data_IF_963223730315
#
_entry.id   IF_963223730315
#
_cell.length_a   1.000
_cell.length_b   1.000
_cell.length_c   1.000
_cell.angle_alpha   90.00
_cell.angle_beta   90.00
_cell.angle_gamma   90.00
#
_symmetry.space_group_name_H-M   'P 1'
#
loop_
_entity.id
_entity.type
_entity.pdbx_description
1 polymer ?
#
# COMPACT_ATOMS: atom_id res chain seq x y z
N UNK A 1 -9.58 -14.14 6.90
CA UNK A 1 -9.65 -13.25 6.26
C UNK A 1 -9.44 -13.24 4.92
N UNK A 2 -9.86 -11.68 4.53
CA UNK A 2 -10.47 -11.69 2.98
C UNK A 2 -8.88 -11.53 2.53
N UNK A 3 -8.85 -12.06 0.90
CA UNK A 3 -7.85 -11.77 0.49
C UNK A 3 -7.78 -10.19 -0.90
N UNK A 4 -9.01 -9.75 -0.36
CA UNK A 4 -9.31 -8.25 -1.48
C UNK A 4 -8.31 -7.18 -0.87
N UNK A 5 -7.45 -6.91 -1.95
CA UNK A 5 -6.20 -6.23 -1.75
C UNK A 5 -6.25 -4.85 -2.46
N UNK A 6 -6.46 -3.85 -1.96
CA UNK A 6 -7.07 -2.76 -3.28
C UNK A 6 -6.07 -1.65 -2.60
N UNK A 7 -6.34 -0.22 -3.67
CA UNK A 7 -5.46 0.87 -3.04
C UNK A 7 -6.28 2.13 -2.81
N UNK A 8 -6.12 2.74 -1.61
CA UNK A 8 -6.84 4.09 -2.05
C UNK A 8 -6.08 5.34 -1.91
N UNK A 9 -6.52 6.51 -2.32
CA UNK A 9 -5.57 7.85 -2.71
C UNK A 9 -6.40 8.58 -1.60
N UNK A 10 -5.46 9.78 -0.94
CA UNK A 10 -6.10 10.47 0.05
C UNK A 10 -5.25 12.39 -0.70
N UNK A 11 -6.26 13.12 -0.25
CA UNK A 11 -5.87 14.33 -0.72
C UNK A 11 -4.95 14.60 0.46
N UNK A 12 -5.35 14.19 2.08
CA UNK A 12 -4.77 14.15 3.20
C UNK A 12 -4.47 13.60 3.88
N UNK A 13 -3.19 12.80 4.10
CA UNK A 13 -3.12 11.67 4.70
C UNK A 13 -3.55 11.48 6.07
N UNK A 14 -3.08 12.96 6.94
CA UNK A 14 -3.35 13.37 8.03
C UNK A 14 -4.94 13.51 8.68
N UNK A 15 -5.99 13.39 7.95
CA UNK A 15 -7.07 13.73 7.93
C UNK A 15 -7.76 13.63 6.73
N UNK A 16 -8.12 11.98 5.82
CA UNK A 16 -8.96 12.06 4.96
C UNK A 16 -10.29 12.55 4.94
N UNK A 17 -10.92 12.74 5.85
CA UNK A 17 -12.43 13.35 5.68
C UNK A 17 -12.33 15.27 5.28
N UNK A 18 -10.95 16.01 5.22
CA UNK A 18 -10.18 16.96 5.06
C UNK A 18 -10.33 17.38 3.15
N UNK A 19 -10.67 16.28 2.80
CA UNK A 19 -9.93 16.22 0.82
C UNK A 19 -10.71 15.38 0.22
N UNK A 20 -10.41 15.14 -0.95
CA UNK A 20 -10.81 13.89 -2.24
C UNK A 20 -10.28 12.68 -1.55
N UNK A 21 -11.13 11.64 -1.37
CA UNK A 21 -10.96 10.63 -0.89
C UNK A 21 -11.66 9.24 -2.27
N UNK A 22 -10.37 8.75 -2.34
CA UNK A 22 -10.38 7.45 -3.68
C UNK A 22 -10.50 6.02 -3.57
N UNK A 23 -11.46 5.02 -2.98
CA UNK A 23 -10.97 4.10 -2.40
C UNK A 23 -11.18 2.70 -3.28
N UNK A 24 -10.82 1.45 -3.31
CA UNK A 24 -11.13 0.48 -3.85
C UNK A 24 -10.16 0.45 -5.00
N UNK A 25 -9.16 0.93 -5.29
CA UNK A 25 -8.68 0.90 -6.91
C UNK A 25 -7.89 0.27 -6.85
N UNK A 26 -8.12 -0.90 -7.93
CA UNK A 26 -7.86 -2.43 -8.15
C UNK A 26 -6.26 -2.16 -8.92
N UNK A 27 -5.55 -1.28 -9.33
CA UNK A 27 -4.42 -1.15 -9.67
C UNK A 27 -3.13 0.04 -9.51
N UNK A 28 -2.36 -0.07 -9.78
CA UNK A 28 -0.94 0.86 -9.15
C UNK A 28 -1.71 2.44 -10.03
N UNK A 29 -1.79 1.98 -11.45
CA UNK A 29 -1.61 2.68 -12.45
C UNK A 29 -2.69 3.84 -12.51
N UNK A 30 -3.88 3.35 -11.67
CA UNK A 30 -5.36 4.01 -11.97
C UNK A 30 -4.99 5.10 -10.61
N UNK A 31 -4.22 4.64 -9.33
CA UNK A 31 -4.13 4.96 -8.19
C UNK A 31 -3.28 6.19 -8.35
N UNK A 32 -1.62 5.43 -9.29
CA UNK A 32 -1.24 7.05 -9.70
C UNK A 32 -1.71 8.17 -10.63
N UNK A 33 -2.34 7.78 -11.20
CA UNK A 33 -3.18 8.55 -12.23
C UNK A 33 -3.96 9.49 -11.16
N UNK A 34 -4.97 9.11 -10.18
CA UNK A 34 -5.84 9.86 -9.21
C UNK A 34 -5.44 10.61 -8.39
N UNK A 35 -4.09 10.13 -7.72
CA UNK A 35 -3.14 10.29 -7.26
C UNK A 35 -2.21 11.80 -8.07
N UNK A 36 -2.01 11.41 -8.96
CA UNK A 36 -1.41 13.20 -10.16
C UNK A 36 -2.41 13.73 -10.11
N UNK A 37 -3.74 13.43 -10.24
CA UNK A 37 -4.92 14.31 -10.72
C UNK A 37 -5.43 15.94 -9.82
N UNK A 38 -4.86 15.27 -8.26
CA UNK A 38 -5.30 15.93 -7.24
C UNK A 38 -3.85 17.06 -7.16
N UNK A 39 -4.67 18.25 -7.30
CA UNK A 39 -3.82 19.76 -7.73
C UNK A 39 -3.05 19.85 -6.02
N UNK A 40 -1.68 19.85 -6.18
CA UNK A 40 -0.74 20.11 -5.05
C UNK A 40 -1.10 21.37 -4.54
N UNK A 41 -1.29 22.22 -5.10
CA UNK A 41 -1.76 23.73 -4.55
C UNK A 41 -2.77 23.89 -3.33
N UNK A 42 -3.44 22.90 -3.48
CA UNK A 42 -4.67 22.72 -2.65
C UNK A 42 -3.99 22.62 -1.28
N UNK A 43 -4.66 23.32 -0.22
CA UNK A 43 -4.04 23.73 1.23
C UNK A 43 -4.78 22.78 1.79
N UNK A 44 -5.01 21.54 1.86
CA UNK A 44 -5.83 20.66 2.81
C UNK A 44 -5.02 19.36 3.03
N UNK A 45 -3.67 19.49 2.34
CA UNK A 45 -2.64 18.14 3.04
C UNK A 45 -1.99 17.77 2.29
N UNK A 46 -1.16 16.67 2.54
CA UNK A 46 0.05 15.98 1.86
C UNK A 46 -0.72 14.43 0.79
N UNK A 47 -0.83 14.91 -0.05
CA UNK A 47 -1.25 13.43 -1.04
C UNK A 47 -1.11 12.37 -0.42
N UNK A 48 -1.64 11.64 -0.65
CA UNK A 48 -0.98 9.78 -0.08
C UNK A 48 -1.33 8.84 -0.71
N UNK A 49 -1.21 7.68 -0.71
CA UNK A 49 -1.52 6.34 -1.23
C UNK A 49 -0.95 4.98 0.04
N UNK A 50 -2.29 4.74 -0.03
CA UNK A 50 -2.32 3.44 0.74
C UNK A 50 -2.42 2.22 0.00
N UNK A 51 -2.33 1.11 0.58
CA UNK A 51 -2.99 -0.42 0.20
C UNK A 51 -3.52 -0.51 1.75
N UNK A 52 -4.51 -1.21 0.84
CA UNK A 52 -5.70 -2.08 1.81
C UNK A 52 -6.07 -3.32 1.79
N UNK A 53 -5.75 -3.86 3.12
CA UNK A 53 -6.40 -5.32 2.84
C UNK A 53 -7.79 -5.67 3.87
N UNK A 54 -8.60 -5.99 2.87
CA UNK A 54 -10.13 -6.26 3.32
C UNK A 54 -11.30 -5.45 3.04
N UNK A 55 -11.90 -5.11 3.60
CA UNK A 55 -13.04 -4.18 3.39
C UNK A 55 -14.00 -3.68 4.80
N UNK A 56 -14.51 -2.62 4.28
CA UNK A 56 -15.64 -2.08 5.56
C UNK A 56 -14.43 -1.67 6.68
N UNK A 57 -15.07 -1.90 8.38
CA UNK A 57 -14.10 -1.47 9.28
C UNK A 57 -13.20 -2.18 9.76
N UNK A 58 -13.23 -3.84 9.68
CA UNK A 58 -12.42 -4.47 9.49
C UNK A 58 -11.28 -4.23 8.83
N UNK A 59 -11.07 -3.57 7.62
CA UNK A 59 -9.99 -3.63 6.68
C UNK A 59 -8.88 -3.10 7.60
N UNK A 60 -7.68 -3.24 7.28
CA UNK A 60 -6.23 -3.06 7.32
C UNK A 60 -5.77 -2.55 6.58
N UNK A 61 -5.41 -1.01 6.79
CA UNK A 61 -4.80 0.13 5.38
C UNK A 61 -3.25 0.19 6.27
N UNK A 62 -2.48 0.07 5.21
CA UNK A 62 -0.99 1.42 5.36
C UNK A 62 -0.79 2.23 4.30
N UNK A 63 -0.64 3.62 4.95
CA UNK A 63 -0.03 4.48 4.00
C UNK A 63 1.34 4.44 3.55
N UNK A 64 1.43 3.39 2.33
CA UNK A 64 2.95 3.35 1.74
C UNK A 64 3.07 4.29 0.90
N UNK A 65 2.89 5.38 0.43
CA UNK A 65 3.00 6.53 -0.06
C UNK A 65 2.67 8.02 0.68
N UNK A 66 3.63 8.86 1.06
CA UNK A 66 3.32 10.15 1.93
C UNK A 66 3.66 10.88 0.81
N UNK A 67 3.26 11.98 0.22
CA UNK A 67 4.19 12.89 -0.81
C UNK A 67 5.18 12.04 -1.79
N UNK A 68 6.35 12.67 -1.26
CA UNK A 68 7.52 11.57 -2.15
C UNK A 68 8.18 11.24 -1.75
N UNK A 69 7.28 10.36 -0.23
CA UNK A 69 8.21 9.11 0.42
C UNK A 69 7.51 8.25 0.52
N UNK A 70 7.86 6.89 -0.03
CA UNK A 70 7.53 5.77 0.32
C UNK A 70 8.18 5.47 1.48
N UNK A 71 7.20 5.22 3.30
CA UNK A 71 8.01 5.18 4.38
C UNK A 71 7.50 3.83 4.63
N UNK A 72 8.04 2.98 4.75
CA UNK A 72 8.15 1.28 5.18
C UNK A 72 8.11 0.96 6.43
N UNK A 73 9.23 2.11 7.13
CA UNK A 73 9.65 1.65 8.53
C UNK A 73 8.74 1.18 9.76
N UNK A 74 7.35 1.67 9.08
CA UNK A 74 6.10 0.90 9.97
C UNK A 74 5.21 -0.11 9.92
N UNK A 75 6.01 -0.83 8.64
CA UNK A 75 5.33 -2.38 7.98
C UNK A 75 5.49 -2.64 8.73
N UNK A 76 6.60 -3.20 9.08
CA UNK A 76 6.45 -4.12 10.60
C UNK A 76 5.45 -4.36 11.49
N UNK A 77 5.08 -3.50 11.78
CA UNK A 77 3.68 -4.10 12.53
C UNK A 77 2.35 -4.28 12.37
N UNK A 78 2.08 -4.27 10.45
CA UNK A 78 1.02 -4.05 9.38
C UNK A 78 1.76 -6.16 8.78
N UNK A 79 1.67 -7.18 10.40
CA UNK A 79 1.88 -8.41 9.33
C UNK A 79 1.25 -8.91 8.40
N UNK A 80 -0.41 -8.37 8.39
CA UNK A 80 -0.93 -9.30 7.36
C UNK A 80 -0.82 -8.70 6.17
N UNK A 81 -0.46 -6.99 5.96
CA UNK A 81 -0.02 -7.00 4.42
C UNK A 81 1.31 -6.97 4.00
N UNK A 82 2.62 -7.36 4.92
CA UNK A 82 3.71 -7.86 5.10
C UNK A 82 4.25 -8.77 4.39
N UNK A 83 3.05 -9.54 4.47
CA UNK A 83 2.86 -11.33 4.43
C UNK A 83 1.75 -11.32 3.18
N UNK A 84 1.32 -10.51 2.79
CA UNK A 84 0.53 -10.59 1.48
C UNK A 84 1.03 -10.19 0.31
N UNK A 85 1.41 -11.35 -0.51
CA UNK A 85 2.17 -10.94 -2.19
C UNK A 85 1.07 -10.48 -2.72
N UNK A 86 0.09 -10.03 -2.95
CA UNK A 86 -0.21 -8.95 -3.96
C UNK A 86 -0.05 -7.33 -3.01
N UNK A 87 0.27 -7.62 -1.98
CA UNK A 87 0.15 -5.97 -1.40
C UNK A 87 1.90 -5.67 -1.37
N UNK A 88 2.73 -6.90 -1.92
CA UNK A 88 4.63 -6.69 -1.81
C UNK A 88 4.24 -6.35 -3.25
N UNK A 89 3.47 -6.94 -4.20
CA UNK A 89 3.50 -6.50 -5.91
C UNK A 89 2.76 -5.01 -5.52
N UNK A 90 2.28 -4.75 -5.18
CA UNK A 90 1.51 -3.11 -5.11
C UNK A 90 3.02 -2.13 -4.67
N UNK A 91 3.63 -2.70 -3.59
CA UNK A 91 4.72 -1.61 -2.91
C UNK A 91 5.75 -1.34 -4.03
N UNK A 92 6.05 -2.74 -4.71
CA UNK A 92 7.26 -2.96 -6.05
C UNK A 92 7.09 -1.96 -6.82
N UNK A 93 5.82 -1.96 -7.69
CA UNK A 93 5.04 -1.51 -9.02
C UNK A 93 4.56 0.12 -8.50
N UNK A 94 4.39 0.35 -7.03
CA UNK A 94 4.43 1.91 -6.50
C UNK A 94 5.89 2.47 -6.59
N UNK A 95 7.21 1.78 -6.23
CA UNK A 95 8.14 2.11 -6.00
C UNK A 95 8.93 2.27 -7.59
N UNK A 96 8.57 1.46 -7.93
CA UNK A 96 9.06 1.31 -10.22
C UNK A 96 8.43 2.28 -10.39
N UNK A 97 7.55 3.16 -10.44
CA UNK A 97 6.36 3.93 -11.01
C UNK A 97 6.38 5.13 -10.91
N UNK A 98 6.72 5.04 -9.64
CA UNK A 98 6.46 6.46 -9.32
C UNK A 98 8.07 7.49 -8.92
N UNK A 99 8.08 8.32 -9.71
CA UNK A 99 9.76 8.79 -10.34
C UNK A 99 9.73 9.47 -9.14
N UNK A 100 11.98 9.55 -8.12
CA UNK A 100 12.21 10.18 -7.41
C UNK A 100 11.41 10.19 -6.33
N UNK A 101 10.78 9.09 -6.15
CA UNK A 101 10.50 8.39 -4.94
C UNK A 101 11.89 8.39 -3.42
N UNK A 102 11.59 9.10 -2.60
CA UNK A 102 12.38 8.42 -1.33
C UNK A 102 11.56 7.58 -0.65
N UNK A 103 12.54 6.79 -0.54
CA UNK A 103 12.40 4.83 -0.17
C UNK A 103 13.07 5.46 1.96
N UNK A 104 12.46 5.26 2.56
CA UNK A 104 12.70 4.86 4.10
C UNK A 104 12.27 3.25 4.37
N UNK A 105 13.24 2.24 4.98
CA UNK A 105 12.71 1.27 5.38
C UNK A 105 12.88 0.03 3.76
N UNK A 106 12.51 -0.72 4.14
CA UNK A 106 12.93 -1.74 2.97
C UNK A 106 11.57 -2.55 2.78
N UNK A 107 10.75 -3.30 1.28
CA UNK A 107 9.92 -3.84 1.14
C UNK A 107 10.30 -5.54 1.52
N UNK A 108 9.44 -5.78 2.73
CA UNK A 108 9.68 -7.17 3.05
C UNK A 108 9.94 -8.28 2.03
N UNK A 109 11.33 -9.07 2.13
CA UNK A 109 11.85 -10.26 1.74
C UNK A 109 10.71 -11.58 1.42
N UNK A 110 10.24 -11.77 0.69
CA UNK A 110 9.43 -12.95 0.46
C UNK A 110 10.32 -14.52 1.10
N UNK A 111 10.03 -14.75 1.72
CA UNK A 111 10.70 -16.27 2.33
C UNK A 111 10.28 -16.87 1.54
N UNK A 112 10.24 -18.12 0.69
CA UNK A 112 10.00 -19.21 0.05
C UNK A 112 9.54 -20.04 1.00
N UNK A 113 8.27 -20.14 1.46
CA UNK A 113 7.66 -21.13 1.92
C UNK A 113 8.00 -22.74 1.39
N UNK A 114 9.22 -23.20 2.00
CA UNK A 114 9.63 -24.86 1.87
C UNK A 114 8.01 -25.39 2.40
N UNK A 115 7.62 -26.08 1.61
CA UNK A 115 6.58 -27.37 1.84
C UNK A 115 7.78 -28.03 2.01
N UNK A 116 7.92 -28.56 3.59
CA UNK A 116 8.19 -29.78 3.71
C UNK A 116 7.90 -30.56 3.54
N UNK A 117 7.28 -31.65 2.50
CA UNK A 117 6.68 -32.56 1.94
C UNK A 117 6.86 -33.77 3.23
N UNK A 118 6.45 -33.89 4.81
CA UNK A 118 6.29 -35.07 5.26
C UNK A 118 6.24 -36.28 4.24
N UNK A 119 7.65 -37.01 4.49
CA UNK A 119 7.83 -38.16 3.38
C UNK A 119 7.03 -39.05 4.50
N UNK A 120 5.59 -39.40 4.15
CA UNK A 120 5.20 -40.73 4.90
C UNK A 120 5.82 -42.00 4.54
N UNK A 121 6.57 -42.33 5.78
CA UNK A 121 7.26 -43.84 6.15
C UNK A 121 6.63 -44.44 6.00
N UNK A 122 6.38 -45.20 4.44
CA UNK A 122 5.24 -46.72 4.58
C UNK A 122 5.95 -47.72 5.32
#
# INVERSE_FOLDING_TARGET
MSDLVTLSVYECSEFHSMGEVHEGIKSVDEAIRVWNSIPSSRMNGIKSIAIVLGEGWDATEFEAVIGKTMDLEMLRYYSDIASNQKAISMFKELQEKIPNLEVVGEIPVQQDVNIVRTRHHR
#
